data_IF_800953312763
#
_entry.id   IF_800953312763
#
_cell.length_a   1.000
_cell.length_b   1.000
_cell.length_c   1.000
_cell.angle_alpha   90.00
_cell.angle_beta   90.00
_cell.angle_gamma   90.00
#
_symmetry.space_group_name_H-M   'P 1'
#
loop_
_entity.id
_entity.type
_entity.pdbx_description
1 polymer ?
#
# COMPACT_ATOMS: atom_id res chain seq x y z
N UNK A 1 -13.82 -4.43 8.10
CA UNK A 1 -14.01 -4.25 9.59
C UNK A 1 -13.18 -3.45 9.70
N UNK A 2 -13.72 -2.14 10.86
CA UNK A 2 -12.84 -1.38 11.45
C UNK A 2 -11.35 -1.47 11.72
N UNK A 3 -10.71 -0.35 11.41
CA UNK A 3 -9.43 -0.39 11.77
C UNK A 3 -8.86 -0.24 13.21
N UNK A 4 -8.14 -0.99 14.03
CA UNK A 4 -7.97 -1.08 15.65
C UNK A 4 -6.88 0.30 15.52
N UNK A 5 -6.50 0.79 17.14
CA UNK A 5 -5.44 1.87 16.92
C UNK A 5 -3.97 1.02 16.55
N UNK A 6 -4.09 0.26 17.62
CA UNK A 6 -2.77 -1.07 16.66
C UNK A 6 -2.79 -0.90 15.13
N UNK A 7 -3.46 -1.33 14.65
CA UNK A 7 -3.47 -1.39 13.14
C UNK A 7 -3.07 0.07 12.50
N UNK A 8 -3.52 0.74 13.23
CA UNK A 8 -2.94 2.48 12.76
C UNK A 8 -1.99 2.64 13.00
N UNK A 9 -1.14 2.05 14.44
CA UNK A 9 0.13 2.19 14.35
C UNK A 9 1.06 1.52 13.49
N UNK A 10 0.98 0.14 13.04
CA UNK A 10 1.18 -0.27 11.88
C UNK A 10 1.24 0.50 10.79
N UNK A 11 0.26 0.93 10.21
CA UNK A 11 0.08 1.77 9.08
C UNK A 11 1.16 2.78 9.07
N UNK A 12 1.34 3.65 10.51
CA UNK A 12 2.09 4.33 10.26
C UNK A 12 3.19 4.26 9.97
N UNK A 13 3.86 2.89 10.26
CA UNK A 13 4.98 2.72 9.77
C UNK A 13 5.08 1.64 8.32
N UNK A 14 3.91 1.55 7.68
CA UNK A 14 4.02 1.07 6.24
C UNK A 14 3.90 2.86 5.43
N UNK A 15 3.70 3.86 5.84
CA UNK A 15 3.38 5.69 5.52
C UNK A 15 4.67 5.96 5.48
N UNK A 16 5.59 5.48 6.54
CA UNK A 16 7.25 6.00 6.73
C UNK A 16 7.77 5.30 5.34
N UNK A 17 7.64 4.22 5.71
CA UNK A 17 8.26 3.20 4.56
C UNK A 17 8.14 3.74 3.55
N UNK A 18 7.06 3.73 2.99
CA UNK A 18 6.50 4.61 1.82
C UNK A 18 7.28 6.29 1.38
N UNK A 19 7.66 7.05 2.60
CA UNK A 19 8.30 8.18 2.67
C UNK A 19 9.42 7.66 2.08
N UNK A 20 10.24 6.70 2.36
CA UNK A 20 11.48 6.35 2.48
C UNK A 20 11.74 6.04 0.86
N UNK A 21 10.56 5.34 0.22
CA UNK A 21 10.93 4.97 -0.99
C UNK A 21 10.66 6.12 -1.82
N UNK A 22 9.60 7.48 -1.95
CA UNK A 22 9.87 8.06 -2.60
C UNK A 22 10.96 9.09 -2.30
N UNK A 23 12.03 9.19 -1.47
CA UNK A 23 13.04 9.81 -1.09
C UNK A 23 14.14 9.26 -2.06
N UNK A 24 13.93 7.93 -2.41
CA UNK A 24 14.53 7.02 -2.86
C UNK A 24 14.06 7.44 -4.55
N UNK A 25 13.22 7.95 -4.82
CA UNK A 25 12.78 8.04 -6.24
C UNK A 25 11.95 6.78 -6.82
N UNK A 26 11.49 5.75 -5.96
CA UNK A 26 10.78 5.08 -6.35
C UNK A 26 9.13 5.14 -5.48
N UNK A 27 8.02 4.94 -6.29
CA UNK A 27 6.77 4.78 -6.25
C UNK A 27 6.43 4.77 -4.44
N UNK A 28 5.81 5.29 -3.81
CA UNK A 28 5.38 5.50 -2.15
C UNK A 28 4.57 4.46 -1.55
N UNK A 29 4.86 2.92 -2.04
CA UNK A 29 4.82 1.87 -1.09
C UNK A 29 5.54 1.38 -0.37
N UNK A 30 4.53 1.26 0.69
CA UNK A 30 5.44 0.83 2.09
C UNK A 30 4.43 -0.56 2.96
N UNK A 31 5.42 -1.80 2.73
CA UNK A 31 4.54 -2.75 4.16
C UNK A 31 4.87 -3.82 4.85
N UNK A 32 4.26 -4.12 5.74
CA UNK A 32 5.23 -4.89 6.75
C UNK A 32 4.32 -6.15 7.01
N UNK A 33 4.86 -7.23 7.70
CA UNK A 33 4.54 -8.44 7.98
C UNK A 33 4.75 -8.82 9.53
N UNK A 34 3.21 -8.60 10.11
CA UNK A 34 3.53 -8.74 11.84
C UNK A 34 2.62 -10.40 11.39
N UNK A 35 3.43 -11.00 13.13
CA UNK A 35 3.19 -12.50 13.06
C UNK A 35 1.67 -12.27 14.37
N UNK A 36 0.80 -13.47 14.83
CA UNK A 36 0.39 -13.38 15.38
C UNK A 36 0.56 -12.81 16.86
N UNK A 37 1.51 -12.73 17.28
CA UNK A 37 2.10 -11.97 18.81
C UNK A 37 2.39 -10.47 18.62
N UNK A 38 2.14 -9.75 17.32
CA UNK A 38 2.44 -8.55 17.04
C UNK A 38 3.82 -7.81 16.37
N UNK A 39 4.67 -8.85 16.24
CA UNK A 39 5.72 -8.72 15.87
C UNK A 39 5.66 -8.58 14.72
N UNK A 40 6.91 -7.64 14.35
CA UNK A 40 7.28 -7.45 12.94
C UNK A 40 8.20 -8.89 12.06
N UNK A 41 7.81 -9.26 11.66
CA UNK A 41 8.50 -10.36 10.97
C UNK A 41 9.37 -10.25 9.67
N UNK A 42 8.13 -9.00 9.22
CA UNK A 42 9.16 -8.46 7.85
C UNK A 42 8.57 -7.03 7.12
N UNK A 43 9.51 -6.07 6.91
CA UNK A 43 9.50 -5.04 6.43
C UNK A 43 9.70 -4.61 4.95
N UNK A 44 9.38 -4.59 4.16
CA UNK A 44 9.61 -4.02 2.82
C UNK A 44 8.64 -3.03 2.00
N UNK A 45 9.73 -1.92 1.19
CA UNK A 45 9.01 -1.18 0.56
C UNK A 45 9.21 -1.00 -1.35
N UNK A 46 8.78 -0.36 -2.01
CA UNK A 46 8.68 -0.47 -3.36
C UNK A 46 10.54 -0.02 -3.88
N UNK A 47 11.16 -0.98 -4.58
CA UNK A 47 12.32 -0.58 -5.29
C UNK A 47 12.37 -0.73 -6.48
N UNK A 48 11.23 -0.70 -7.32
CA UNK A 48 10.97 -0.35 -8.15
C UNK A 48 11.85 1.12 -8.77
N UNK A 49 13.11 1.22 -10.04
CA UNK A 49 13.07 2.30 -10.16
C UNK A 49 12.84 1.45 -12.36
N UNK A 50 12.84 2.03 -12.91
CA UNK A 50 11.66 1.99 -14.51
C UNK A 50 12.23 1.07 -15.01
N UNK A 51 13.15 -0.27 -14.83
CA UNK A 51 13.61 -1.71 -15.49
C UNK A 51 12.89 -2.40 -14.96
N UNK A 52 11.85 -2.69 -13.98
CA UNK A 52 10.99 -3.74 -13.24
C UNK A 52 10.15 -2.93 -12.57
N UNK A 53 8.90 -3.18 -13.27
CA UNK A 53 7.46 -3.11 -12.50
C UNK A 53 7.02 -3.82 -11.90
N UNK A 54 7.60 -5.39 -11.64
CA UNK A 54 6.72 -6.28 -10.59
C UNK A 54 7.48 -6.53 -9.38
N UNK A 55 8.17 -5.58 -9.06
CA UNK A 55 8.97 -5.49 -7.60
C UNK A 55 7.85 -5.01 -6.39
N UNK A 56 6.56 -4.95 -6.59
CA UNK A 56 5.76 -4.00 -5.33
C UNK A 56 5.77 -5.17 -4.26
N UNK A 57 6.11 -4.44 -3.26
CA UNK A 57 6.27 -4.66 -1.44
C UNK A 57 4.87 -5.98 -1.50
N UNK A 58 3.94 -5.97 -1.86
CA UNK A 58 3.21 -7.19 -1.60
C UNK A 58 3.25 -8.03 -2.44
N UNK A 59 3.56 -7.81 -3.36
CA UNK A 59 4.04 -9.38 -4.26
C UNK A 59 5.19 -9.97 -3.57
N UNK A 60 6.13 -9.34 -3.39
CA UNK A 60 6.99 -10.29 -2.01
C UNK A 60 6.49 -10.59 -0.59
N UNK A 61 5.92 -9.91 -0.14
CA UNK A 61 4.73 -10.76 1.23
C UNK A 61 3.74 -11.90 0.58
N UNK A 62 3.09 -12.00 -0.26
CA UNK A 62 2.17 -12.29 -0.38
C UNK A 62 2.60 -13.58 -0.76
N UNK A 63 4.09 -14.15 -1.73
CA UNK A 63 4.60 -15.34 -1.65
C UNK A 63 4.83 -15.64 -0.43
N UNK A 64 5.27 -15.16 0.98
CA UNK A 64 4.93 -15.67 2.05
C UNK A 64 4.27 -16.11 2.94
N UNK A 65 3.06 -15.24 2.91
CA UNK A 65 2.15 -15.61 3.92
C UNK A 65 0.82 -16.37 3.75
N UNK A 66 0.38 -16.91 2.69
CA UNK A 66 -0.68 -17.83 2.46
C UNK A 66 -2.14 -17.63 3.52
N UNK A 67 -2.73 -16.30 3.14
CA UNK A 67 -2.54 -15.26 3.64
C UNK A 67 -3.20 -15.19 4.90
N UNK A 68 -3.12 -14.41 6.18
CA UNK A 68 -4.06 -14.12 7.24
C UNK A 68 -4.91 -13.10 7.24
N UNK A 69 -4.76 -11.72 7.89
CA UNK A 69 -5.80 -10.26 7.41
C UNK A 69 -4.95 -9.27 7.19
N UNK A 70 -4.97 -8.58 5.82
CA UNK A 70 -4.76 -7.39 5.14
C UNK A 70 -5.17 -6.62 6.00
N UNK A 71 -4.25 -5.42 5.86
CA UNK A 71 -4.61 -4.04 6.44
C UNK A 71 -4.34 -2.85 5.34
N UNK A 72 -4.75 -1.94 4.94
CA UNK A 72 -4.80 -0.96 4.35
C UNK A 72 -4.53 0.15 4.14
N UNK A 73 -4.16 1.16 4.31
CA UNK A 73 -4.24 2.64 4.68
C UNK A 73 -4.84 3.37 3.79
N UNK A 74 -5.10 3.32 2.24
CA UNK A 74 -5.53 3.92 0.93
C UNK A 74 -5.86 2.80 0.36
N UNK A 75 -7.19 2.38 -0.43
CA UNK A 75 -7.17 1.90 -1.56
C UNK A 75 -7.03 1.97 -2.77
N UNK A 76 -6.83 1.02 -3.56
CA UNK A 76 -6.70 0.79 -5.19
C UNK A 76 -7.47 1.87 -5.63
N UNK A 77 -9.01 2.08 -5.09
CA UNK A 77 -9.92 2.92 -5.79
C UNK A 77 -10.22 4.66 -5.15
N UNK A 78 -9.42 4.92 -4.14
CA UNK A 78 -8.89 6.17 -3.61
C UNK A 78 -7.63 6.83 -4.60
N UNK A 79 -6.31 5.55 -4.67
CA UNK A 79 -5.32 6.17 -6.20
C UNK A 79 -5.89 6.28 -7.23
N UNK A 80 -6.91 5.76 -7.73
CA UNK A 80 -7.11 5.46 -9.16
C UNK A 80 -8.01 7.21 -9.52
N UNK A 81 -9.10 7.35 -7.93
CA UNK A 81 -9.77 8.89 -8.08
C UNK A 81 -8.91 9.85 -8.41
N UNK A 82 -7.50 9.69 -7.12
CA UNK A 82 -6.41 11.10 -7.49
C UNK A 82 -5.95 11.20 -8.51
N UNK A 83 -5.44 9.44 -9.29
CA UNK A 83 -4.67 10.01 -10.50
C UNK A 83 -5.51 10.63 -11.61
N UNK A 84 -6.72 10.16 -11.84
CA UNK A 84 -7.49 10.57 -12.72
C UNK A 84 -8.20 12.41 -12.25
N UNK A 85 -7.86 12.82 -11.23
CA UNK A 85 -8.23 13.90 -10.69
C UNK A 85 -6.84 14.82 -11.17
N UNK A 86 -5.41 13.87 -10.99
CA UNK A 86 -4.45 14.65 -11.71
C UNK A 86 -4.06 14.32 -13.04
N UNK A 87 -5.06 13.69 -13.90
CA UNK A 87 -5.02 13.34 -15.23
C UNK A 87 -3.74 12.82 -15.36
N UNK A 88 -3.00 12.23 -14.81
CA UNK A 88 -1.90 11.21 -14.30
C UNK A 88 -2.11 10.16 -15.72
N UNK A 89 -1.12 9.33 -15.96
CA UNK A 89 -1.13 8.47 -17.20
C UNK A 89 -1.61 7.39 -16.12
N UNK A 90 -2.58 6.19 -17.03
CA UNK A 90 -3.28 5.45 -16.26
C UNK A 90 -2.45 4.41 -15.91
N UNK A 91 -2.35 3.82 -15.04
CA UNK A 91 -1.38 2.49 -15.31
C UNK A 91 -2.00 1.07 -15.67
N UNK A 92 -1.60 0.48 -16.05
CA UNK A 92 -1.95 -0.77 -17.11
C UNK A 92 -2.41 -1.72 -16.77
N UNK A 93 -2.40 -2.02 -15.32
CA UNK A 93 -3.35 -3.01 -14.15
C UNK A 93 -4.83 -1.86 -13.78
N UNK A 94 -5.64 -2.77 -13.46
CA UNK A 94 -6.95 -2.36 -13.63
C UNK A 94 -7.24 -2.26 -11.34
N UNK A 95 -7.68 -1.47 -10.95
CA UNK A 95 -7.67 -1.27 -9.44
C UNK A 95 -9.05 -2.03 -9.24
N UNK A 96 -8.54 -3.58 -9.58
CA UNK A 96 -9.71 -4.61 -8.50
C UNK A 96 -9.32 -4.42 -7.12
N UNK A 97 -10.46 -4.78 -6.24
CA UNK A 97 -10.25 -4.86 -4.97
C UNK A 97 -9.38 -6.05 -4.13
N UNK A 98 -8.78 -6.00 -3.24
CA UNK A 98 -8.14 -7.38 -3.08
C UNK A 98 -9.43 -8.72 -2.52
N UNK A 99 -10.96 -8.48 -2.35
CA UNK A 99 -11.39 -9.29 -2.41
C UNK A 99 -12.56 -9.81 -3.83
N UNK A 100 -12.04 -9.10 -4.86
CA UNK A 100 -12.28 -9.19 -6.08
C UNK A 100 -11.35 -10.51 -6.56
N UNK A 101 -9.85 -10.24 -6.17
CA UNK A 101 -8.96 -11.44 -6.86
C UNK A 101 -8.72 -12.71 -5.64
N UNK A 102 -8.90 -12.48 -4.49
CA UNK A 102 -9.38 -13.41 -3.52
C UNK A 102 -10.03 -13.37 -2.76
N UNK A 103 -11.27 -13.69 -2.76
CA UNK A 103 -12.40 -14.04 -2.17
C UNK A 103 -12.37 -14.42 -0.94
N UNK A 104 -11.77 -15.01 -0.59
CA UNK A 104 -11.37 -15.29 0.73
C UNK A 104 -10.68 -14.65 1.41
N UNK A 105 -10.06 -13.40 1.36
CA UNK A 105 -9.09 -12.29 2.24
C UNK A 105 -10.10 -12.09 3.10
N UNK A 106 -9.49 -11.61 4.54
CA UNK A 106 -9.82 -11.06 5.65
C UNK A 106 -9.29 -9.80 5.29
N UNK A 107 -10.05 -8.68 5.15
CA UNK A 107 -9.44 -7.09 4.78
C UNK A 107 -10.34 -6.28 6.16
N UNK A 108 -9.74 -5.14 6.64
CA UNK A 108 -9.60 -4.05 6.80
C UNK A 108 -9.05 -2.94 6.25
N UNK A 109 -9.72 -1.61 5.87
CA UNK A 109 -9.36 -0.03 5.34
C UNK A 109 -9.91 0.25 4.41
N UNK A 110 -10.61 1.44 4.24
CA UNK A 110 -9.24 1.94 4.24
C UNK A 110 -9.01 3.00 5.93
N UNK A 111 -7.39 3.78 5.92
CA UNK A 111 -7.35 4.18 7.28
C UNK A 111 -8.03 5.86 7.28
N UNK A 112 -9.09 6.64 7.32
CA UNK A 112 -9.52 7.79 7.04
C UNK A 112 -8.37 8.66 7.92
N UNK A 113 -7.84 8.29 8.60
CA UNK A 113 -6.61 9.23 9.33
C UNK A 113 -5.14 9.85 8.71
N UNK A 114 -5.11 8.78 7.47
CA UNK A 114 -4.04 8.26 6.36
C UNK A 114 -4.44 8.92 5.04
N UNK A 115 -5.23 9.20 5.18
CA UNK A 115 -5.71 9.01 3.72
C UNK A 115 -5.27 10.77 3.36
N UNK A 116 -4.98 12.07 3.89
CA UNK A 116 -4.66 13.46 3.12
C UNK A 116 -3.19 13.09 2.90
N UNK A 117 -2.20 12.37 3.85
CA UNK A 117 -0.64 12.29 3.71
C UNK A 117 -0.71 11.39 2.78
N UNK A 118 -1.07 10.16 2.54
CA UNK A 118 -0.83 9.26 1.31
C UNK A 118 -0.97 9.62 0.27
N UNK A 119 -2.44 10.78 0.21
CA UNK A 119 -3.27 11.39 -0.75
C UNK A 119 -1.66 12.49 -1.28
N UNK A 120 -0.84 12.82 -0.47
CA UNK A 120 0.46 14.16 -0.95
C UNK A 120 1.34 13.18 -1.07
N UNK A 121 1.91 12.18 -0.31
CA UNK A 121 2.97 11.34 -0.97
C UNK A 121 2.89 10.78 -2.57
N UNK A 122 1.59 10.38 -2.79
CA UNK A 122 0.92 9.83 -4.14
C UNK A 122 1.53 11.46 -4.94
N UNK A 123 0.51 12.29 -4.90
CA UNK A 123 0.80 13.51 -5.70
C UNK A 123 2.29 14.01 -5.92
N UNK A 124 3.10 14.02 -4.50
CA UNK A 124 4.42 13.83 -5.04
C UNK A 124 5.38 13.25 -6.37
N UNK A 125 4.56 12.29 -6.46
CA UNK A 125 5.02 11.20 -7.47
C UNK A 125 4.40 11.29 -8.65
N UNK A 126 3.44 11.37 -9.14
CA UNK A 126 2.07 11.35 -9.73
C UNK A 126 1.67 12.36 -10.60
N UNK A 127 1.80 13.30 -10.25
CA UNK A 127 1.15 14.60 -10.48
C UNK A 127 2.06 15.62 -11.15
N UNK A 128 3.41 15.28 -11.28
CA UNK A 128 4.17 15.62 -12.42
C UNK A 128 4.02 15.69 -13.83
#
# INVERSE_FOLDING_TARGET
MAISEVDLQHLRRCVELARIALDDDASPFGSILIDADGKTLYEDRNRCTDNDLTQHPEFAIARWAGLGRIVYATSSAQLWGWLAEWHAPVPPVAPLSITTVVPSAVVSGPAPELEEEMKSLYAARFRS
#
